data_IF_851678188574
#
_entry.id   IF_851678188574
#
_cell.length_a   1.000
_cell.length_b   1.000
_cell.length_c   1.000
_cell.angle_alpha   90.00
_cell.angle_beta   90.00
_cell.angle_gamma   90.00
#
_symmetry.space_group_name_H-M   'P 1'
#
loop_
_entity.id
_entity.type
_entity.pdbx_description
1 polymer ?
#
# COMPACT_ATOMS: atom_id res chain seq x y z
N UNK A 1 -7.34 9.07 9.20
CA UNK A 1 -7.45 7.36 9.02
C UNK A 1 -8.28 6.80 7.95
N UNK A 2 -8.58 6.13 7.45
CA UNK A 2 -9.28 5.56 6.41
C UNK A 2 -11.07 5.51 7.56
N UNK A 3 -12.18 6.03 6.78
CA UNK A 3 -13.00 5.81 7.66
C UNK A 3 -14.02 3.90 7.61
N UNK A 4 -14.59 3.71 8.32
CA UNK A 4 -14.93 2.51 8.71
C UNK A 4 -15.93 1.64 7.43
N UNK A 5 -16.62 2.01 6.69
CA UNK A 5 -17.36 2.16 5.67
C UNK A 5 -16.28 1.51 4.57
N UNK A 6 -14.94 2.88 4.32
CA UNK A 6 -14.24 2.44 3.70
C UNK A 6 -13.27 1.61 3.94
N UNK A 7 -12.74 1.17 4.94
CA UNK A 7 -11.78 -0.02 5.21
C UNK A 7 -12.65 -1.30 4.68
N UNK A 8 -13.96 -1.20 5.41
CA UNK A 8 -15.02 -2.53 5.53
C UNK A 8 -15.28 -2.80 4.22
N UNK A 9 -15.08 -1.81 2.81
CA UNK A 9 -15.66 -1.88 1.70
C UNK A 9 -13.94 -2.67 1.02
N UNK A 10 -12.61 -2.09 1.18
CA UNK A 10 -11.53 -2.85 0.86
C UNK A 10 -10.76 -4.16 1.29
N UNK A 11 -11.35 -4.13 2.60
CA UNK A 11 -11.22 -5.71 3.25
C UNK A 11 -12.16 -6.71 2.05
N UNK A 12 -13.32 -6.60 2.21
CA UNK A 12 -14.34 -7.38 1.50
C UNK A 12 -13.73 -7.96 -0.29
N UNK A 13 -13.17 -6.81 -0.76
CA UNK A 13 -12.74 -6.83 -1.98
C UNK A 13 -11.55 -7.56 -1.71
N UNK A 14 -10.26 -7.57 -1.05
CA UNK A 14 -9.32 -8.51 -0.63
C UNK A 14 -9.81 -9.41 -0.37
N UNK A 15 -10.70 -10.16 0.57
CA UNK A 15 -11.06 -11.16 1.00
C UNK A 15 -11.80 -12.42 -0.75
N UNK A 16 -12.58 -11.23 -1.14
CA UNK A 16 -12.85 -12.15 -2.36
C UNK A 16 -11.78 -12.06 -3.38
N UNK A 17 -11.07 -11.74 -3.48
CA UNK A 17 -10.07 -11.68 -4.32
C UNK A 17 -9.08 -12.90 -4.07
N UNK A 18 -8.83 -13.44 -2.54
CA UNK A 18 -8.53 -14.35 -1.89
C UNK A 18 -6.60 -13.88 -1.20
N UNK A 19 -6.87 -12.72 -0.77
CA UNK A 19 -5.64 -12.34 -0.98
C UNK A 19 -5.24 -12.30 1.02
N UNK A 20 -6.64 -12.53 1.97
CA UNK A 20 -6.27 -12.45 3.30
C UNK A 20 -8.11 -13.42 3.09
N UNK A 21 -7.85 -14.11 4.61
CA UNK A 21 -8.76 -14.69 5.43
C UNK A 21 -9.99 -13.78 5.98
N UNK A 22 -11.11 -13.93 6.47
CA UNK A 22 -11.78 -13.57 7.05
C UNK A 22 -12.35 -14.12 7.93
N UNK A 23 -12.01 -13.81 9.20
CA UNK A 23 -12.36 -14.41 11.01
C UNK A 23 -13.09 -13.80 11.83
N UNK A 24 -14.67 -14.15 11.78
CA UNK A 24 -15.58 -13.48 12.20
C UNK A 24 -15.42 -14.33 13.78
N UNK A 25 -15.02 -13.28 14.71
CA UNK A 25 -15.55 -13.89 16.75
C UNK A 25 -16.48 -12.44 17.12
N UNK A 26 -17.23 -12.68 17.24
CA UNK A 26 -17.99 -12.34 18.25
C UNK A 26 -18.92 -11.11 17.64
N UNK A 27 -18.77 -9.70 17.86
CA UNK A 27 -18.95 -8.38 17.40
C UNK A 27 -17.45 -7.98 16.56
N UNK A 28 -16.37 -8.92 16.48
CA UNK A 28 -15.24 -8.58 16.02
C UNK A 28 -15.24 -9.50 14.72
N UNK A 29 -14.19 -8.94 14.00
CA UNK A 29 -13.75 -9.73 12.80
C UNK A 29 -12.18 -9.62 12.06
N UNK A 30 -11.62 -10.62 12.86
CA UNK A 30 -10.30 -10.68 12.22
C UNK A 30 -9.91 -11.08 10.79
N UNK A 31 -8.86 -10.70 10.61
CA UNK A 31 -8.02 -10.54 9.38
C UNK A 31 -6.61 -11.21 9.02
N UNK A 32 -6.09 -11.82 8.23
CA UNK A 32 -5.50 -12.35 7.67
C UNK A 32 -4.91 -12.53 6.76
N UNK A 33 -3.44 -12.18 5.96
CA UNK A 33 -2.91 -12.47 4.53
C UNK A 33 -3.11 -13.74 4.64
N UNK A 34 -3.36 -14.47 3.70
CA UNK A 34 -3.51 -15.55 3.10
C UNK A 34 -2.08 -16.57 2.33
N UNK A 35 -1.55 -15.69 1.98
CA UNK A 35 -0.20 -15.79 1.12
C UNK A 35 1.24 -14.84 1.47
N UNK A 36 1.81 -15.74 2.03
CA UNK A 36 3.27 -14.65 2.33
C UNK A 36 4.02 -14.11 1.10
N UNK A 37 3.64 -14.54 -0.02
CA UNK A 37 4.29 -13.79 -1.18
C UNK A 37 3.86 -12.86 -0.79
N UNK A 38 2.54 -11.86 -0.34
CA UNK A 38 1.52 -10.90 -0.70
C UNK A 38 2.83 -9.56 0.06
N UNK A 39 3.45 -10.29 1.39
CA UNK A 39 4.55 -9.22 1.73
C UNK A 39 5.71 -8.96 0.92
N UNK A 40 6.39 -10.13 -0.07
CA UNK A 40 7.36 -9.58 -0.75
C UNK A 40 6.79 -9.05 -2.21
N UNK A 41 5.52 -9.13 -2.30
CA UNK A 41 4.97 -8.23 -3.64
C UNK A 41 4.67 -6.73 -3.10
N UNK A 42 4.47 -6.56 -2.07
CA UNK A 42 4.07 -5.21 -0.98
C UNK A 42 6.06 -4.72 -1.36
N UNK A 43 6.81 -4.97 -0.33
CA UNK A 43 8.07 -4.72 0.03
C UNK A 43 8.78 -4.54 -2.03
N UNK A 44 8.83 -5.23 -3.16
CA UNK A 44 9.28 -5.13 -4.44
C UNK A 44 8.28 -3.54 -4.96
N UNK A 45 7.26 -3.38 -4.44
CA UNK A 45 6.43 -2.41 -5.35
C UNK A 45 6.75 -1.50 -3.83
N UNK A 46 6.96 -1.28 -2.70
CA UNK A 46 7.56 -0.10 -2.32
C UNK A 46 8.91 0.41 -2.60
N UNK A 47 9.42 -0.58 -2.88
CA UNK A 47 11.12 -0.22 -3.23
C UNK A 47 11.25 0.41 -4.81
N UNK A 48 10.47 0.15 -5.71
CA UNK A 48 10.33 0.90 -6.56
C UNK A 48 9.86 1.92 -7.05
N UNK A 49 8.65 2.70 -6.05
CA UNK A 49 7.93 3.35 -5.57
C UNK A 49 9.07 4.39 -4.95
N UNK A 50 9.55 3.97 -3.80
CA UNK A 50 10.70 5.00 -3.26
C UNK A 50 11.62 5.29 -4.80
N UNK A 51 12.41 4.81 -4.54
CA UNK A 51 13.12 4.97 -6.21
C UNK A 51 13.01 5.80 -7.37
N UNK A 52 11.64 5.58 -7.30
CA UNK A 52 10.95 6.69 -8.29
C UNK A 52 10.91 8.07 -8.08
N UNK A 53 10.18 8.39 -6.60
CA UNK A 53 9.93 8.90 -5.99
C UNK A 53 11.53 9.59 -5.68
N UNK A 54 12.89 9.39 -5.64
CA UNK A 54 13.83 9.95 -5.04
C UNK A 54 14.29 10.68 -6.76
N UNK A 55 14.68 9.91 -7.81
CA UNK A 55 14.71 10.46 -8.99
C UNK A 55 13.87 11.63 -9.44
N UNK A 56 12.21 11.60 -8.83
CA UNK A 56 11.22 12.90 -9.79
C UNK A 56 12.01 14.03 -8.27
N UNK A 57 12.37 13.58 -7.12
CA UNK A 57 12.76 14.98 -6.35
C UNK A 57 14.10 15.35 -6.77
N UNK A 58 15.08 14.34 -7.29
CA UNK A 58 16.16 14.75 -8.00
C UNK A 58 16.14 15.88 -9.27
N UNK A 59 15.06 15.75 -9.88
CA UNK A 59 14.92 16.19 -11.47
C UNK A 59 14.28 17.73 -10.66
N UNK A 60 13.18 17.66 -9.86
CA UNK A 60 13.05 18.85 -9.19
C UNK A 60 14.18 19.14 -8.59
N UNK A 61 14.92 19.60 -7.87
CA UNK A 61 16.13 20.28 -7.27
C UNK A 61 17.41 20.63 -8.15
N UNK A 62 17.32 19.95 -9.00
CA UNK A 62 17.94 20.37 -10.59
C UNK A 62 17.38 21.56 -11.47
N UNK A 63 16.27 21.55 -11.44
CA UNK A 63 15.28 22.41 -12.05
C UNK A 63 15.24 24.05 -10.92
N UNK A 64 15.44 23.47 -9.65
CA UNK A 64 15.24 24.78 -8.63
C UNK A 64 16.33 25.52 -8.91
N UNK A 65 17.63 24.48 -8.55
CA UNK A 65 19.22 25.10 -8.54
C UNK A 65 18.97 26.14 -10.26
N UNK A 66 18.77 25.74 -11.28
CA UNK A 66 18.50 26.38 -12.66
C UNK A 66 18.17 27.39 -12.62
N UNK A 67 17.07 28.02 -11.70
CA UNK A 67 15.97 28.91 -11.28
C UNK A 67 17.19 30.18 -10.74
N UNK A 68 18.47 29.74 -10.01
CA UNK A 68 18.70 30.37 -8.93
C UNK A 68 19.97 30.94 -9.40
N UNK A 69 20.52 30.63 -10.38
CA UNK A 69 21.93 30.60 -11.66
C UNK A 69 21.41 31.71 -12.59
#
# INVERSE_FOLDING_TARGET
GLGQANVSKHLKILTQAGMITRQPQGVSVFYQITDPLIFELCELVCDRLTVRLEEQSQKLKQLTTRRQS
#
